data_IF_685083731155
#
_entry.id   IF_685083731155
#
_cell.length_a   1.000
_cell.length_b   1.000
_cell.length_c   1.000
_cell.angle_alpha   90.00
_cell.angle_beta   90.00
_cell.angle_gamma   90.00
#
_symmetry.space_group_name_H-M   'P 1'
#
loop_
_entity.id
_entity.type
_entity.pdbx_description
1 polymer ?
#
# COMPACT_ATOMS: atom_id res chain seq x y z
N UNK A 1 3.22 20.53 8.17
CA UNK A 1 2.69 20.03 6.76
C UNK A 1 3.52 19.73 5.73
N UNK A 2 4.51 20.07 5.48
CA UNK A 2 5.54 19.64 4.05
C UNK A 2 6.36 17.88 4.88
N UNK A 3 6.30 18.41 6.53
CA UNK A 3 6.89 16.71 7.38
C UNK A 3 5.92 15.40 7.02
N UNK A 4 4.84 15.99 6.89
CA UNK A 4 3.91 14.93 6.46
C UNK A 4 2.96 14.80 5.14
N UNK A 5 3.08 15.69 4.14
CA UNK A 5 3.73 14.92 2.67
C UNK A 5 5.13 14.12 2.55
N UNK A 6 6.17 14.71 2.70
CA UNK A 6 7.30 14.01 2.42
C UNK A 6 7.47 12.68 2.92
N UNK A 7 6.90 12.29 4.28
CA UNK A 7 6.74 10.99 4.92
C UNK A 7 6.20 9.84 4.29
N UNK A 8 4.70 10.87 3.57
CA UNK A 8 3.80 9.88 2.91
C UNK A 8 4.34 10.00 1.84
N UNK A 9 4.88 10.88 0.79
CA UNK A 9 5.57 10.58 -0.52
C UNK A 9 6.70 9.15 -0.21
N UNK A 10 7.51 9.47 0.76
CA UNK A 10 8.32 8.29 0.89
C UNK A 10 7.83 7.45 1.03
N UNK A 11 7.09 6.67 1.64
CA UNK A 11 5.98 5.26 1.61
C UNK A 11 5.45 4.87 0.31
N UNK A 12 4.93 5.93 -0.23
CA UNK A 12 4.61 5.65 -1.30
C UNK A 12 5.32 5.41 -2.38
N UNK A 13 6.60 6.02 -1.97
CA UNK A 13 7.77 5.80 -3.11
C UNK A 13 8.14 4.46 -2.75
N UNK A 14 8.49 4.22 -1.99
CA UNK A 14 9.16 2.66 -0.87
C UNK A 14 7.74 1.31 -1.92
N UNK A 15 6.65 1.91 -1.51
CA UNK A 15 5.79 0.25 -2.23
C UNK A 15 6.08 0.76 -3.99
N UNK A 16 5.93 1.98 -4.48
CA UNK A 16 6.19 1.41 -5.95
C UNK A 16 7.57 0.94 -6.72
N UNK A 17 8.47 1.65 -5.75
CA UNK A 17 9.64 0.33 -5.67
C UNK A 17 9.12 -1.34 -5.46
N UNK A 18 8.86 -1.41 -4.85
CA UNK A 18 8.20 -2.94 -4.35
C UNK A 18 7.49 -3.45 -6.00
N UNK A 19 6.63 -2.65 -6.16
CA UNK A 19 5.69 -3.11 -7.10
C UNK A 19 6.24 -3.18 -8.21
N UNK A 20 7.10 -2.71 -8.99
CA UNK A 20 8.02 -2.12 -10.18
C UNK A 20 8.85 -3.36 -10.08
N UNK A 21 9.33 -4.10 -9.34
CA UNK A 21 10.15 -5.29 -9.34
C UNK A 21 9.32 -6.64 -9.39
N UNK A 22 8.38 -6.43 -9.06
CA UNK A 22 7.38 -7.79 -8.79
C UNK A 22 5.88 -7.75 -8.49
N UNK A 23 5.19 -6.70 -8.66
CA UNK A 23 3.47 -6.63 -9.01
C UNK A 23 3.07 -8.04 -10.57
N UNK A 24 2.48 -8.79 -9.75
CA UNK A 24 1.83 -9.63 -10.02
C UNK A 24 0.09 -9.29 -10.36
N UNK A 25 -0.18 -9.61 -11.75
CA UNK A 25 -1.78 -9.37 -12.24
C UNK A 25 -2.36 -10.81 -12.59
N UNK A 26 -3.73 -10.82 -11.95
CA UNK A 26 -4.59 -12.12 -12.13
C UNK A 26 -5.29 -11.54 -13.50
N UNK A 27 -5.10 -12.27 -14.56
CA UNK A 27 -5.87 -12.58 -15.57
C UNK A 27 -7.36 -13.15 -15.73
N UNK A 28 -7.99 -12.87 -16.59
CA UNK A 28 -9.48 -13.69 -16.37
C UNK A 28 -9.48 -15.37 -16.27
N UNK A 29 -8.35 -15.62 -16.13
CA UNK A 29 -8.32 -17.44 -16.16
C UNK A 29 -7.84 -17.34 -14.50
N UNK A 30 -7.78 -16.20 -13.85
CA UNK A 30 -7.19 -16.05 -12.10
C UNK A 30 -5.74 -16.58 -12.38
N UNK A 31 -4.71 -16.97 -13.03
CA UNK A 31 -3.74 -16.58 -13.00
C UNK A 31 -2.71 -15.58 -13.21
N UNK A 32 -2.20 -15.22 -12.04
CA UNK A 32 -1.14 -14.68 -12.01
C UNK A 32 -0.13 -13.88 -13.09
N UNK A 33 -0.03 -13.32 -13.69
CA UNK A 33 1.26 -12.83 -14.71
C UNK A 33 2.32 -11.07 -14.43
N UNK A 34 3.08 -11.42 -14.32
CA UNK A 34 3.57 -10.31 -13.97
C UNK A 34 3.80 -8.78 -14.98
N UNK A 35 3.64 -7.93 -14.26
CA UNK A 35 2.93 -6.37 -14.72
C UNK A 35 3.53 -5.43 -15.07
N UNK A 36 5.50 -5.58 -15.66
CA UNK A 36 6.42 -5.08 -15.37
C UNK A 36 6.46 -3.51 -16.27
N UNK A 37 5.95 -3.57 -17.36
CA UNK A 37 5.45 -2.79 -18.43
C UNK A 37 4.39 -2.02 -18.57
N UNK A 38 3.30 -2.00 -17.21
CA UNK A 38 2.25 -1.77 -17.63
C UNK A 38 2.61 -0.03 -16.30
N UNK A 39 1.24 0.55 -16.25
CA UNK A 39 1.01 1.90 -15.32
C UNK A 39 1.18 1.05 -14.06
N UNK A 40 1.95 0.75 -13.30
CA UNK A 40 2.19 0.34 -11.71
C UNK A 40 0.90 1.09 -10.85
N UNK A 41 1.34 2.57 -10.98
CA UNK A 41 0.40 3.08 -9.71
C UNK A 41 -1.59 2.97 -10.17
N UNK A 42 -1.73 2.45 -11.49
CA UNK A 42 -3.58 1.82 -11.38
C UNK A 42 -3.47 0.49 -10.49
N UNK A 43 -2.50 -0.28 -10.11
CA UNK A 43 -2.65 -1.32 -8.91
C UNK A 43 -3.29 -0.63 -7.68
N UNK A 44 -2.91 0.79 -7.47
CA UNK A 44 -3.93 1.49 -6.23
C UNK A 44 -4.74 2.40 -6.54
N UNK A 45 -5.15 2.95 -7.97
CA UNK A 45 -6.25 3.47 -7.95
C UNK A 45 -7.59 2.75 -7.82
N UNK A 46 -8.42 3.71 -7.32
CA UNK A 46 -9.81 3.42 -7.80
C UNK A 46 -10.14 2.33 -6.39
N UNK A 47 -9.69 2.45 -5.25
CA UNK A 47 -10.10 1.45 -4.24
C UNK A 47 -8.99 0.24 -4.87
N UNK A 48 -8.19 0.37 -5.61
CA UNK A 48 -7.60 -1.08 -5.74
C UNK A 48 -6.33 -1.12 -4.35
N UNK A 49 -6.24 -2.45 -4.67
CA UNK A 49 -5.35 -2.48 -3.03
C UNK A 49 -4.05 -4.17 -4.33
N UNK A 50 -3.11 -3.93 -3.60
CA UNK A 50 -2.14 -4.85 -3.84
C UNK A 50 -2.03 -5.77 -2.23
N UNK A 51 -1.93 -6.86 -2.68
CA UNK A 51 -1.46 -7.95 -1.62
C UNK A 51 0.03 -7.95 -1.78
N UNK A 52 0.83 -7.66 -0.95
CA UNK A 52 2.23 -8.03 -1.16
C UNK A 52 2.78 -9.41 0.31
N UNK A 53 2.92 -10.34 -0.45
CA UNK A 53 3.31 -11.34 0.37
C UNK A 53 4.55 -11.55 1.31
N UNK A 54 4.61 -11.68 2.36
CA UNK A 54 5.79 -11.95 3.03
C UNK A 54 6.24 -13.07 3.73
N UNK A 55 7.70 -13.45 3.52
CA UNK A 55 8.12 -14.85 3.70
C UNK A 55 8.30 -15.10 5.15
N UNK A 56 7.74 -15.88 5.59
CA UNK A 56 8.36 -16.84 7.18
C UNK A 56 9.71 -16.19 7.76
N UNK A 57 9.49 -15.65 9.27
CA UNK A 57 10.70 -15.48 9.33
C UNK A 57 11.90 -16.32 9.48
N UNK A 58 13.24 -16.02 9.10
CA UNK A 58 14.59 -17.16 9.58
C UNK A 58 15.06 -16.20 11.35
N UNK A 59 15.48 -17.31 11.60
CA UNK A 59 15.85 -16.77 12.90
C UNK A 59 16.85 -15.80 12.90
N UNK A 60 16.49 -14.75 13.79
CA UNK A 60 17.22 -13.19 13.78
C UNK A 60 16.80 -12.17 13.15
N UNK A 61 15.61 -13.09 12.32
CA UNK A 61 14.74 -11.69 11.39
C UNK A 61 13.62 -10.89 12.46
N UNK A 62 13.83 -9.87 12.04
CA UNK A 62 12.79 -8.75 12.66
C UNK A 62 11.56 -8.92 11.73
N UNK A 63 10.24 -9.40 12.83
CA UNK A 63 8.80 -8.94 12.09
C UNK A 63 8.63 -7.85 11.38
N UNK A 64 9.22 -6.47 11.66
CA UNK A 64 8.61 -4.92 11.28
C UNK A 64 9.66 -4.83 9.87
N UNK A 65 10.77 -5.85 9.17
CA UNK A 65 11.80 -5.48 7.90
C UNK A 65 11.05 -5.02 7.16
N UNK A 66 9.62 -4.89 6.73
CA UNK A 66 8.78 -4.17 5.72
C UNK A 66 8.27 -3.21 5.69
N UNK A 67 8.18 -2.68 7.07
CA UNK A 67 7.76 -1.56 7.93
C UNK A 67 8.62 -0.84 7.46
N UNK A 68 9.93 -1.37 8.59
CA UNK A 68 10.64 -0.38 8.30
C UNK A 68 11.58 -0.03 6.92
N UNK A 69 11.68 -0.45 5.87
CA UNK A 69 11.83 -0.15 5.02
C UNK A 69 11.24 0.36 4.11
N UNK A 70 9.86 0.62 4.41
CA UNK A 70 8.70 1.59 3.72
C UNK A 70 8.68 3.11 4.69
N UNK A 71 9.53 3.10 6.00
CA UNK A 71 9.76 4.42 6.65
C UNK A 71 8.42 4.49 7.79
N UNK A 72 7.53 3.46 8.29
CA UNK A 72 6.47 3.26 8.81
C UNK A 72 6.92 3.44 10.10
N UNK A 73 7.65 2.57 10.58
CA UNK A 73 8.51 1.83 11.73
C UNK A 73 10.22 2.44 11.58
N UNK A 74 11.07 2.62 12.38
CA UNK A 74 12.07 2.65 12.46
C UNK A 74 12.46 1.74 13.89
N UNK A 75 12.94 0.80 13.62
CA UNK A 75 13.52 -0.80 14.51
C UNK A 75 12.13 -1.06 15.28
N UNK A 76 11.10 -1.59 14.43
CA UNK A 76 9.70 -1.60 14.72
C UNK A 76 9.08 -0.83 15.50
N UNK A 77 9.43 0.91 15.91
CA UNK A 77 8.68 1.53 16.25
C UNK A 77 7.80 2.76 15.52
N UNK A 78 6.60 2.49 15.24
CA UNK A 78 5.93 3.32 14.67
C UNK A 78 5.91 4.55 14.44
N UNK A 79 6.50 5.63 13.19
CA UNK A 79 6.32 6.91 13.27
C UNK A 79 4.63 7.68 13.69
N UNK A 80 4.47 8.59 14.51
CA UNK A 80 3.60 9.08 15.05
C UNK A 80 2.55 9.88 13.55
N UNK A 81 2.98 10.03 12.70
CA UNK A 81 2.32 9.98 11.26
C UNK A 81 1.61 8.89 10.66
N UNK A 82 2.18 8.04 11.18
CA UNK A 82 1.37 6.76 10.37
C UNK A 82 0.05 6.31 11.41
N UNK A 83 -1.00 6.82 11.48
CA UNK A 83 -2.15 6.74 12.67
C UNK A 83 -2.20 5.69 12.66
N UNK A 84 -3.06 4.99 13.55
CA UNK A 84 -3.91 3.60 13.65
C UNK A 84 -5.36 4.24 13.26
N UNK A 85 -5.53 2.82 12.50
CA UNK A 85 -6.95 2.93 12.55
C UNK A 85 -7.76 1.99 13.01
N UNK A 86 -9.15 2.08 13.28
CA UNK A 86 -9.94 1.55 14.26
C UNK A 86 -10.65 0.26 13.29
N UNK A 87 -10.67 0.21 11.47
CA UNK A 87 -11.50 -0.65 11.09
C UNK A 87 -10.84 -0.44 9.45
N UNK A 88 -10.62 -1.67 8.97
CA UNK A 88 -10.54 -2.21 7.60
C UNK A 88 -11.69 -2.75 6.74
N UNK A 89 -11.69 -2.64 5.54
CA UNK A 89 -13.06 -3.48 4.65
C UNK A 89 -12.53 -4.65 4.20
N UNK A 90 -11.08 -5.09 4.33
CA UNK A 90 -10.41 -5.75 3.67
C UNK A 90 -9.39 -6.57 4.66
N UNK A 91 -8.92 -7.62 4.29
CA UNK A 91 -8.04 -8.60 5.81
C UNK A 91 -7.31 -9.43 4.87
N UNK A 92 -6.41 -10.78 5.08
CA UNK A 92 -5.58 -11.43 4.68
C UNK A 92 -5.46 -12.46 5.72
N UNK A 93 -6.24 -13.72 4.71
CA UNK A 93 -6.22 -15.01 5.94
C UNK A 93 -4.93 -15.67 5.32
N UNK A 94 -4.19 -15.94 6.37
CA UNK A 94 -2.63 -16.69 5.92
C UNK A 94 -2.78 -18.13 6.78
N UNK A 95 -2.04 -18.66 5.83
CA UNK A 95 -2.45 -20.18 6.34
C UNK A 95 -0.59 -21.02 7.05
N UNK A 96 -0.85 -21.52 7.90
CA UNK A 96 0.40 -22.20 7.82
C UNK A 96 1.68 -23.25 7.28
N UNK A 97 2.72 -22.40 7.09
CA UNK A 97 3.50 -23.31 6.13
C UNK A 97 3.99 -24.49 6.73
N UNK A 98 3.69 -25.56 5.89
CA UNK A 98 3.64 -26.94 5.36
C UNK A 98 4.80 -27.35 4.57
N UNK A 99 5.58 -28.01 5.10
CA UNK A 99 6.80 -29.40 4.62
C UNK A 99 7.72 -28.34 3.67
N UNK A 100 7.90 -27.29 4.05
CA UNK A 100 8.85 -25.99 3.17
C UNK A 100 7.97 -25.16 2.17
N UNK A 101 6.73 -25.30 2.16
CA UNK A 101 6.00 -24.42 1.13
C UNK A 101 5.20 -23.93 2.00
N UNK A 102 5.38 -22.23 1.26
CA UNK A 102 4.16 -21.43 1.80
C UNK A 102 2.50 -21.80 1.95
N UNK A 103 2.14 -21.51 2.55
CA UNK A 103 0.47 -21.53 3.42
C UNK A 103 -0.64 -21.23 2.12
N UNK A 104 -1.56 -20.91 2.39
CA UNK A 104 -2.57 -20.48 1.88
C UNK A 104 -2.96 -18.56 1.81
N UNK A 105 -2.78 -17.96 1.20
CA UNK A 105 -2.87 -16.27 1.50
C UNK A 105 -3.90 -15.92 0.37
N UNK A 106 -5.08 -15.88 1.13
CA UNK A 106 -6.28 -15.29 1.02
C UNK A 106 -6.65 -14.04 1.08
N UNK A 107 -7.20 -12.75 0.18
CA UNK A 107 -7.63 -11.79 0.58
C UNK A 107 -9.08 -12.16 0.97
N UNK A 108 -9.78 -11.47 2.02
CA UNK A 108 -11.46 -11.06 2.39
C UNK A 108 -12.00 -10.00 2.93
N UNK A 109 -12.93 -10.04 2.10
CA UNK A 109 -13.42 -8.88 1.75
C UNK A 109 -14.95 -8.53 2.09
N UNK A 110 -15.49 -7.57 2.62
CA UNK A 110 -17.00 -7.13 3.03
C UNK A 110 -17.24 -6.99 4.23
N UNK A 111 -18.70 -6.48 4.27
CA UNK A 111 -19.03 -6.13 5.65
C UNK A 111 -18.92 -7.52 6.87
N UNK A 112 -18.25 -8.44 6.35
CA UNK A 112 -18.23 -9.44 7.37
C UNK A 112 -16.65 -9.34 7.69
N UNK A 113 -15.62 -9.14 7.15
CA UNK A 113 -14.64 -8.68 7.33
C UNK A 113 -14.69 -7.30 8.26
N UNK A 114 -14.81 -5.99 7.92
CA UNK A 114 -14.79 -5.37 8.70
C UNK A 114 -15.64 -5.75 10.21
N UNK A 115 -16.62 -6.29 10.60
CA UNK A 115 -17.48 -7.08 11.65
C UNK A 115 -16.07 -7.78 12.65
N UNK A 116 -15.32 -8.64 11.69
CA UNK A 116 -14.52 -9.42 12.31
C UNK A 116 -13.38 -8.61 12.91
N UNK A 117 -12.85 -7.52 12.08
CA UNK A 117 -11.63 -6.52 12.08
C UNK A 117 -12.14 -6.09 13.88
N UNK A 118 -13.16 -5.65 14.02
CA UNK A 118 -13.60 -4.50 14.99
C UNK A 118 -13.26 -5.67 16.28
N UNK A 119 -14.08 -7.25 15.84
CA UNK A 119 -14.17 -8.22 16.66
C UNK A 119 -12.78 -8.57 17.43
N UNK A 120 -12.04 -8.55 16.43
CA UNK A 120 -10.42 -9.24 17.28
C UNK A 120 -9.78 -7.94 17.89
N UNK A 121 -9.82 -6.75 17.68
CA UNK A 121 -9.51 -5.58 18.40
C UNK A 121 -10.35 -5.51 19.87
N UNK A 122 -10.93 -6.58 20.48
CA UNK A 122 -12.02 -6.71 21.38
C UNK A 122 -11.40 -8.02 21.80
N UNK A 123 -10.96 -8.90 21.55
CA UNK A 123 -10.67 -10.13 21.72
C UNK A 123 -8.85 -10.43 21.56
N UNK A 124 -8.57 -10.80 23.00
CA UNK A 124 -7.41 -11.01 23.74
C UNK A 124 -7.17 -12.72 23.33
N UNK A 125 -5.83 -12.35 22.35
CA UNK A 125 -5.43 -13.55 21.75
C UNK A 125 -5.78 -13.85 20.21
N UNK A 126 -6.48 -13.30 19.50
CA UNK A 126 -6.44 -13.28 17.76
C UNK A 126 -5.62 -12.26 17.55
N UNK A 127 -5.24 -13.02 16.35
CA UNK A 127 -3.74 -12.59 15.83
C UNK A 127 -4.65 -11.15 15.34
N UNK A 128 -4.30 -10.10 15.56
CA UNK A 128 -4.70 -8.59 15.54
C UNK A 128 -3.79 -8.05 14.49
N UNK A 129 -4.24 -7.88 13.08
CA UNK A 129 -3.65 -7.24 11.90
C UNK A 129 -3.56 -5.54 12.52
N UNK A 130 -2.45 -5.04 11.93
CA UNK A 130 -1.86 -3.46 12.39
C UNK A 130 -2.53 -2.77 11.11
N UNK A 131 -3.61 -1.90 11.52
CA UNK A 131 -4.36 -0.63 10.60
C UNK A 131 -3.68 0.53 10.96
N UNK A 132 -3.17 0.88 9.87
CA UNK A 132 -2.37 1.70 9.51
C UNK A 132 -2.82 2.67 8.52
N UNK A 133 -2.82 3.81 9.05
CA UNK A 133 -3.63 4.93 7.97
C UNK A 133 -2.34 6.16 7.71
N UNK A 134 -2.08 6.48 6.40
CA UNK A 134 -1.32 7.69 6.01
C UNK A 134 -1.59 8.65 5.20
N UNK A 135 -2.13 10.01 5.38
CA UNK A 135 -2.69 10.91 4.41
C UNK A 135 -1.86 11.24 3.71
N UNK A 136 -2.47 11.36 2.25
CA UNK A 136 -1.45 11.97 0.87
C UNK A 136 -2.06 13.34 0.45
N UNK A 137 -1.34 14.17 -0.05
CA UNK A 137 -1.73 15.67 -0.70
C UNK A 137 -1.81 15.08 -1.95
N UNK A 138 -2.74 14.40 -2.87
CA UNK A 138 -3.19 13.64 -3.93
C UNK A 138 -3.73 15.09 -4.80
N UNK A 139 -3.08 15.02 -5.84
CA UNK A 139 -3.08 16.62 -6.86
C UNK A 139 -2.12 17.79 -6.19
N UNK A 140 -1.30 17.45 -5.68
CA UNK A 140 0.06 18.12 -5.12
C UNK A 140 -0.13 18.71 -4.15
N UNK A 141 1.10 18.97 -3.26
CA UNK A 141 1.05 19.95 -1.77
C UNK A 141 0.30 21.34 -2.09
N UNK A 142 -0.03 22.20 -1.89
CA UNK A 142 -0.11 24.00 -1.76
C UNK A 142 -0.75 24.22 -3.24
N UNK A 143 -1.08 23.02 -4.28
CA UNK A 143 -2.49 22.98 -5.31
C UNK A 143 -3.57 24.00 -4.65
N UNK A 144 -4.43 24.51 -5.73
CA UNK A 144 -5.51 24.48 -5.30
C UNK A 144 -6.58 23.36 -6.28
N UNK A 145 -7.43 22.44 -5.67
CA UNK A 145 -8.65 22.13 -6.15
C UNK A 145 -9.24 22.64 -6.61
N UNK A 146 -10.52 21.97 -7.18
CA UNK A 146 -11.56 22.59 -8.05
C UNK A 146 -12.65 23.43 -7.51
N UNK A 147 -12.96 23.48 -6.13
CA UNK A 147 -12.98 24.61 -5.55
C UNK A 147 -12.29 25.96 -4.74
N UNK A 148 -11.23 25.99 -5.28
CA UNK A 148 -9.57 27.01 -4.97
C UNK A 148 -9.52 26.76 -3.63
N UNK A 149 -9.72 25.07 -2.96
CA UNK A 149 -9.10 24.93 -1.34
C UNK A 149 -7.64 24.40 -1.74
N UNK A 150 -6.90 24.62 -0.70
CA UNK A 150 -5.51 24.06 -0.90
C UNK A 150 -5.74 22.33 -0.47
N UNK A 151 -5.02 22.10 -1.12
CA UNK A 151 -4.54 20.17 -1.09
C UNK A 151 -3.15 20.16 -0.20
N UNK A 152 -3.83 19.22 1.10
CA UNK A 152 -2.69 19.41 2.01
C UNK A 152 -3.14 17.73 2.62
N UNK A 153 -1.92 17.24 3.15
CA UNK A 153 -2.14 15.78 3.23
C UNK A 153 -3.23 15.69 4.73
N UNK A 154 -3.80 15.58 4.68
CA UNK A 154 -5.22 16.18 5.82
C UNK A 154 -6.66 14.66 5.61
N UNK A 155 -6.13 14.00 4.72
CA UNK A 155 -7.23 12.95 4.43
C UNK A 155 -8.27 12.89 3.59
N UNK A 156 -8.20 14.77 3.01
CA UNK A 156 -9.38 14.62 2.33
C UNK A 156 -8.61 14.65 0.74
N UNK A 157 -7.38 14.62 0.33
CA UNK A 157 -7.26 14.17 -0.96
C UNK A 157 -5.83 13.22 -1.15
N UNK A 158 -6.40 11.97 -0.32
CA UNK A 158 -5.97 10.68 -0.21
C UNK A 158 -5.33 10.38 0.67
N UNK A 159 -5.43 8.92 1.22
CA UNK A 159 -5.18 8.20 2.14
C UNK A 159 -4.92 7.02 1.73
N UNK A 160 -3.54 6.80 1.38
CA UNK A 160 -3.01 4.95 1.97
C UNK A 160 -3.66 4.45 3.15
N UNK A 161 -4.31 3.21 2.88
CA UNK A 161 -4.12 2.06 3.60
C UNK A 161 -3.08 1.24 4.01
N UNK A 162 -2.72 0.68 5.01
CA UNK A 162 -1.65 -0.69 5.22
C UNK A 162 -2.55 -1.60 6.06
N UNK A 163 -2.55 -2.73 5.55
CA UNK A 163 -3.08 -3.63 6.57
C UNK A 163 -2.25 -4.90 6.62
N UNK A 164 -1.11 -4.83 8.01
CA UNK A 164 -0.18 -5.72 8.18
C UNK A 164 -0.45 -6.63 8.77
N UNK A 165 0.10 -7.63 8.51
CA UNK A 165 0.20 -9.23 9.20
C UNK A 165 1.55 -9.86 8.64
N UNK A 166 1.74 -9.69 10.73
CA UNK A 166 3.03 -10.01 10.84
C UNK A 166 3.44 -11.57 10.20
N UNK A 167 4.62 -11.30 10.13
CA UNK A 167 5.41 -12.98 9.61
C UNK A 167 5.99 -13.37 11.11
N UNK A 168 5.36 -14.88 11.01
CA UNK A 168 6.05 -15.84 12.32
C UNK A 168 7.02 -16.75 11.33
N UNK A 169 7.90 -17.38 12.50
CA UNK A 169 8.48 -18.35 12.09
C UNK A 169 7.74 -19.42 11.49
N UNK A 170 6.63 -20.11 11.20
CA UNK A 170 6.15 -20.18 11.10
C UNK A 170 4.94 -20.12 10.06
N UNK A 171 4.61 -19.07 9.66
CA UNK A 171 3.87 -18.25 8.72
C UNK A 171 4.06 -17.40 7.96
N UNK A 172 3.83 -17.36 6.83
CA UNK A 172 4.24 -15.81 6.23
C UNK A 172 3.39 -14.79 6.33
N UNK A 173 3.66 -13.59 6.47
CA UNK A 173 2.99 -11.92 6.49
C UNK A 173 2.51 -11.79 5.60
N UNK A 174 1.58 -10.35 5.56
CA UNK A 174 1.52 -9.88 4.45
C UNK A 174 1.06 -8.41 4.44
N UNK A 175 1.15 -8.03 3.67
CA UNK A 175 1.09 -5.87 3.44
C UNK A 175 -0.25 -5.65 2.63
N UNK A 176 -1.30 -5.78 3.21
CA UNK A 176 -1.96 -4.94 1.96
C UNK A 176 -2.09 -3.54 1.62
N UNK A 177 -1.60 -3.32 0.41
CA UNK A 177 -1.45 -1.48 0.47
C UNK A 177 -2.74 -1.24 -0.54
N UNK A 178 -3.67 -0.36 -0.29
CA UNK A 178 -4.69 0.33 -1.11
C UNK A 178 -4.23 1.95 -0.70
N UNK A 179 -4.81 2.68 -1.56
CA UNK A 179 -5.08 3.84 -1.89
C UNK A 179 -6.83 4.55 -1.64
N UNK A 180 -7.12 5.03 -0.88
CA UNK A 180 -8.64 5.87 -0.79
C UNK A 180 -8.50 6.76 -1.27
N UNK A 181 -9.65 7.44 -1.99
CA UNK A 181 -9.56 9.10 -2.37
C UNK A 181 -10.11 9.92 -0.93
N UNK A 182 -10.51 9.29 0.32
CA UNK A 182 -10.89 9.99 1.25
C UNK A 182 -10.35 9.27 2.55
N UNK A 183 -9.76 9.73 3.50
CA UNK A 183 -10.26 8.89 4.94
C UNK A 183 -11.72 8.75 5.44
N UNK A 184 -11.68 7.81 6.30
CA UNK A 184 -13.03 7.05 7.18
C UNK A 184 -13.56 7.99 7.70
N UNK A 185 -14.64 9.00 7.52
CA UNK A 185 -15.05 10.01 7.63
C UNK A 185 -14.90 11.37 7.60
N UNK A 186 -13.86 11.31 6.60
CA UNK A 186 -13.14 12.78 5.58
C UNK A 186 -14.67 13.38 4.86
N UNK A 187 -14.09 14.52 4.88
CA UNK A 187 -15.04 15.12 3.68
C UNK A 187 -14.27 14.94 2.14
N UNK A 188 -15.07 14.88 0.89
CA UNK A 188 -14.11 14.79 0.14
C UNK A 188 -14.34 16.55 -0.38
N UNK A 189 -13.57 16.50 -1.29
CA UNK A 189 -13.90 18.28 -1.95
C UNK A 189 -14.95 18.06 -3.17
N UNK A 190 -15.48 17.07 -3.35
CA UNK A 190 -16.92 16.87 -4.12
C UNK A 190 -17.84 16.00 -3.19
N UNK A 191 -17.77 16.92 -1.87
CA UNK A 191 -18.69 16.83 -1.01
C UNK A 191 -19.29 14.75 -0.41
N UNK A 192 -18.37 14.36 -1.00
CA UNK A 192 -18.96 12.76 -0.30
C UNK A 192 -18.35 12.27 0.92
N UNK A 193 -19.26 11.89 1.37
CA UNK A 193 -18.72 11.29 2.76
C UNK A 193 -18.81 9.73 2.90
N UNK A 194 -17.30 9.76 3.27
CA UNK A 194 -17.15 8.22 3.55
C UNK A 194 -17.08 7.51 4.87
N UNK A 195 -18.20 6.86 4.80
CA UNK A 195 -18.94 6.06 6.04
C UNK A 195 -18.60 4.57 6.21
N UNK A 196 -18.71 4.43 7.03
CA UNK A 196 -18.83 2.70 7.53
C UNK A 196 -19.71 1.81 6.26
N UNK A 197 -20.87 2.17 5.58
CA UNK A 197 -21.58 1.52 4.80
C UNK A 197 -21.32 2.35 3.25
N UNK A 198 -20.30 2.63 3.17
CA UNK A 198 -19.38 2.82 1.94
C UNK A 198 -18.56 1.77 1.60
N UNK A 199 -19.02 1.54 0.87
CA UNK A 199 -18.28 0.34 -0.43
C UNK A 199 -17.37 0.48 -1.43
N UNK A 200 -16.83 -0.31 -1.89
CA UNK A 200 -15.96 0.32 -3.14
C UNK A 200 -17.12 0.23 -4.23
N UNK A 201 -18.16 -0.51 -4.00
CA UNK A 201 -19.46 0.21 -5.25
C UNK A 201 -19.44 1.82 -5.01
N UNK A 202 -19.42 2.37 -3.61
CA UNK A 202 -19.87 3.71 -3.73
C UNK A 202 -19.30 5.09 -3.15
N UNK A 203 -18.15 4.41 -3.60
CA UNK A 203 -16.69 5.56 -3.38
C UNK A 203 -16.51 6.14 -4.85
N UNK A 204 -15.56 7.24 -4.75
CA UNK A 204 -15.40 8.61 -5.51
C UNK A 204 -15.48 7.77 -7.00
N UNK A 205 -15.71 7.88 -7.74
CA UNK A 205 -15.17 7.96 -9.43
C UNK A 205 -14.57 8.11 -9.71
N UNK A 206 -13.46 9.04 -9.67
CA UNK A 206 -12.30 9.00 -9.84
C UNK A 206 -11.08 8.83 -8.49
N UNK A 207 -9.99 8.68 -9.11
CA UNK A 207 -8.81 8.18 -8.18
C UNK A 207 -8.00 9.29 -8.19
N UNK A 208 -7.65 9.92 -7.01
CA UNK A 208 -6.19 10.91 -6.76
C UNK A 208 -4.68 10.21 -7.35
N UNK A 209 -4.89 9.21 -7.79
CA UNK A 209 -4.14 8.71 -8.37
C UNK A 209 -3.84 8.59 -10.16
N UNK A 210 -5.26 8.17 -10.47
CA UNK A 210 -5.02 7.88 -12.04
C UNK A 210 -6.09 7.52 -12.71
N UNK A 211 -7.46 7.65 -13.75
CA UNK A 211 -7.99 6.70 -14.09
C UNK A 211 -9.53 6.78 -13.59
N UNK A 212 -10.53 6.49 -14.05
CA UNK A 212 -11.37 6.09 -13.61
C UNK A 212 -11.65 4.15 -13.11
N UNK A 213 -12.86 4.32 -12.27
CA UNK A 213 -12.92 2.74 -11.57
C UNK A 213 -13.35 1.80 -12.81
N UNK A 214 -13.33 1.64 -13.85
CA UNK A 214 -13.37 0.87 -15.10
C UNK A 214 -11.59 0.35 -15.24
N UNK A 215 -10.74 1.83 -15.13
CA UNK A 215 -9.58 1.18 -15.61
C UNK A 215 -8.20 0.12 -14.71
N UNK A 216 -9.59 -0.24 -13.44
CA UNK A 216 -8.91 -1.10 -12.77
C UNK A 216 -8.12 -2.36 -13.45
N UNK A 217 -6.90 -2.85 -12.86
CA UNK A 217 -6.32 -3.78 -13.64
C UNK A 217 -6.49 -5.56 -13.08
N UNK A 218 -7.67 -5.66 -12.13
CA UNK A 218 -7.71 -7.17 -11.44
C UNK A 218 -7.36 -6.88 -10.44
N UNK A 219 -7.43 -8.62 -10.00
CA UNK A 219 -6.57 -8.85 -8.57
C UNK A 219 -5.55 -8.69 -8.72
N UNK A 220 -4.60 -7.96 -7.97
CA UNK A 220 -3.17 -7.65 -7.91
C UNK A 220 -1.96 -8.49 -6.42
N UNK A 221 -1.07 -8.68 -7.06
CA UNK A 221 -0.21 -9.50 -5.44
C UNK A 221 1.34 -9.06 -5.87
N UNK A 222 2.01 -9.22 -4.50
CA UNK A 222 3.49 -9.15 -4.92
C UNK A 222 3.79 -10.28 -3.80
N UNK A 223 5.00 -11.32 -4.37
CA UNK A 223 5.39 -12.00 -3.65
C UNK A 223 7.24 -11.86 -3.52
N UNK A 224 7.10 -11.09 -2.10
CA UNK A 224 8.57 -10.90 -1.78
C UNK A 224 9.80 -12.11 -1.66
N UNK A 225 9.43 -13.18 -0.93
CA UNK A 225 10.05 -14.25 -1.15
C UNK A 225 11.12 -14.82 -2.32
N UNK A 226 10.09 -13.99 -3.44
CA UNK A 226 10.69 -14.45 -4.96
C UNK A 226 11.86 -13.37 -5.50
N UNK A 227 11.89 -12.50 -4.83
CA UNK A 227 12.56 -11.16 -4.69
C UNK A 227 14.06 -11.57 -4.62
N UNK A 228 15.15 -10.90 -5.31
CA UNK A 228 16.70 -11.05 -4.36
C UNK A 228 17.16 -12.48 -4.64
N UNK A 229 16.66 -13.42 -5.19
CA UNK A 229 16.95 -14.52 -5.30
C UNK A 229 16.71 -15.16 -3.39
N UNK A 230 15.83 -15.19 -2.88
CA UNK A 230 15.41 -15.30 -1.85
C UNK A 230 16.04 -14.31 -0.61
N UNK A 231 16.90 -13.56 -0.68
CA UNK A 231 17.26 -12.36 0.08
C UNK A 231 16.10 -11.43 -0.18
N UNK A 232 14.85 -11.26 0.17
CA UNK A 232 14.26 -10.01 -0.37
C UNK A 232 14.72 -8.76 0.04
N UNK A 233 14.74 -9.18 1.84
CA UNK A 233 15.25 -7.79 2.56
C UNK A 233 16.45 -6.57 1.78
N UNK A 234 17.24 -7.81 1.40
CA UNK A 234 18.71 -7.06 0.81
C UNK A 234 18.25 -6.77 -0.08
N UNK A 235 17.53 -7.21 -0.86
CA UNK A 235 17.41 -6.66 -2.06
C UNK A 235 16.72 -5.52 -2.10
N UNK A 236 15.76 -5.11 -1.30
CA UNK A 236 15.14 -3.80 -1.26
C UNK A 236 15.43 -2.90 -0.81
N UNK A 237 16.84 -2.87 -0.30
CA UNK A 237 17.50 -2.04 0.78
C UNK A 237 18.39 -1.49 -0.51
N UNK A 238 19.03 -2.46 -1.57
CA UNK A 238 19.89 -2.20 -2.81
C UNK A 238 18.40 -1.31 -3.83
N UNK A 239 18.04 -1.53 -4.13
CA UNK A 239 16.73 -0.73 -4.91
C UNK A 239 16.65 1.17 -4.40
N UNK A 240 16.32 0.90 -2.94
CA UNK A 240 16.32 2.39 -2.54
C UNK A 240 17.52 2.95 -2.26
N UNK A 241 18.49 2.42 -2.19
CA UNK A 241 19.62 3.03 -2.31
C UNK A 241 20.10 3.56 -3.48
N UNK A 242 20.05 2.58 -5.10
CA UNK A 242 20.02 3.06 -5.94
C UNK A 242 18.92 4.29 -6.55
N UNK A 243 17.86 3.97 -5.80
CA UNK A 243 16.54 5.04 -6.46
C UNK A 243 16.95 6.36 -5.41
N UNK A 244 17.46 6.17 -4.07
CA UNK A 244 18.29 7.63 -3.79
C UNK A 244 19.37 8.25 -4.11
N UNK A 245 20.18 7.92 -4.72
CA UNK A 245 21.53 7.75 -6.01
C UNK A 245 20.74 8.10 -7.00
N UNK A 246 19.70 7.96 -8.29
CA UNK A 246 19.45 8.58 -9.24
C UNK A 246 18.99 9.85 -8.73
N UNK A 247 17.79 9.94 -7.67
CA UNK A 247 17.60 11.25 -7.04
C UNK A 247 18.68 12.44 -6.91
N UNK A 248 19.82 11.76 -5.71
CA UNK A 248 20.60 12.69 -6.00
C UNK A 248 21.36 13.40 -6.90
N UNK A 249 21.68 12.58 -8.03
CA UNK A 249 22.23 13.08 -9.62
C UNK A 249 21.30 13.28 -10.41
N UNK A 250 20.05 13.62 -10.15
CA UNK A 250 18.92 14.54 -10.93
C UNK A 250 19.35 15.85 -10.70
N UNK A 251 19.66 16.60 -11.66
CA UNK A 251 20.07 18.21 -11.77
C UNK A 251 18.61 19.13 -11.29
N UNK A 252 17.70 18.57 -11.47
CA UNK A 252 16.50 19.87 -11.40
C UNK A 252 14.92 19.09 -11.43
N UNK A 253 14.39 19.63 -10.82
CA UNK A 253 13.02 19.22 -10.77
C UNK A 253 12.06 18.33 -11.83
N UNK A 254 12.53 18.81 -13.40
CA UNK A 254 12.11 18.11 -14.62
C UNK A 254 12.54 16.67 -14.21
N UNK A 255 14.00 16.56 -14.23
CA UNK A 255 15.07 14.60 -14.29
C UNK A 255 13.92 14.28 -12.73
N UNK A 256 13.58 15.17 -11.66
CA UNK A 256 13.56 14.16 -10.84
C UNK A 256 11.79 13.71 -11.01
N UNK A 257 10.98 14.63 -11.81
CA UNK A 257 9.96 14.67 -12.58
C UNK A 257 9.73 12.97 -13.27
N UNK A 258 10.89 13.17 -13.97
CA UNK A 258 10.69 11.82 -15.13
C UNK A 258 11.34 10.53 -14.39
N UNK A 259 11.58 10.62 -13.29
CA UNK A 259 12.37 9.33 -12.58
C UNK A 259 11.01 9.17 -12.26
N UNK A 260 10.38 9.76 -11.65
CA UNK A 260 8.68 9.39 -11.12
C UNK A 260 8.08 8.81 -11.94
N UNK A 261 8.36 9.36 -13.30
CA UNK A 261 7.24 8.56 -14.18
C UNK A 261 7.74 7.83 -14.83
N UNK A 262 9.13 7.33 -14.52
CA UNK A 262 9.62 6.09 -15.15
C UNK A 262 9.04 4.82 -14.07
N UNK A 263 9.34 5.36 -12.59
CA UNK A 263 8.43 4.51 -11.41
C UNK A 263 7.48 4.16 -11.65
N UNK A 264 6.46 5.02 -11.97
CA UNK A 264 4.89 4.29 -11.91
C UNK A 264 4.75 4.06 -13.92
N UNK A 265 5.27 3.92 -14.26
CA UNK A 265 5.40 3.22 -15.52
C UNK A 265 4.92 3.79 -16.78
N UNK A 266 4.83 3.95 -18.12
CA UNK A 266 4.41 4.69 -19.23
C UNK A 266 2.82 4.29 -19.05
N UNK A 267 2.11 5.93 -19.52
CA UNK A 267 0.81 6.28 -19.15
C UNK A 267 0.54 5.92 -20.35
N UNK A 268 -0.77 5.16 -21.33
CA UNK A 268 -1.40 5.03 -22.24
C UNK A 268 -2.00 6.47 -22.49
#
# INVERSE_FOLDING_TARGET
MKGRDDFARNILTNVLLILRQGLQVAGKDKDFADYKDGDIIRALAHGGRVNIRIPALRQGESTHQLLDFLGVTSGGVRDQRAMERPFATHRSSIGKNKDGKPGSFKEQGGVGASLKNMASTYTPGMHTEELIGVNLSGGGLGTKDWNGDVVLPNGSYGHMLLVFNAPTGDRDGGLLVGIETVEPHGRSPVGYHHGAKSTEATANPESVLHGHKPDKIGDTRVELGRMGGGDWHGFLQTIKEEWADKLEAAKDAAQKRKLYEELVGPRP
#
